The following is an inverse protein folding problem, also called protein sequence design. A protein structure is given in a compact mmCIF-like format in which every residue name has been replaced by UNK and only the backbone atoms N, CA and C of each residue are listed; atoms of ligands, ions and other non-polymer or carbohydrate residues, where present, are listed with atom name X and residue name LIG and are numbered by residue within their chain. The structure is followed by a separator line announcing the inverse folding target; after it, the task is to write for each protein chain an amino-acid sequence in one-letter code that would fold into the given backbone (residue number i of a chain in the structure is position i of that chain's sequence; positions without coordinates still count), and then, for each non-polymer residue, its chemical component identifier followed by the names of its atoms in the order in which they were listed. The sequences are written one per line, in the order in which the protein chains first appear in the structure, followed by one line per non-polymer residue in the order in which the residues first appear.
data_IF_646794948759
#
_entry.id   IF_646794948759
#
_cell.length_a   1.000
_cell.length_b   1.000
_cell.length_c   1.000
_cell.angle_alpha   90.00
_cell.angle_beta   90.00
_cell.angle_gamma   90.00
#
_symmetry.space_group_name_H-M   'P 1'
#
loop_
_entity.id
_entity.type
_entity.pdbx_description
1 polymer ?
#
# COMPACT_ATOMS: atom_id res chain seq x y z
N UNK A 1 8.17 -33.85 21.51
CA UNK A 1 7.95 -34.58 19.98
C UNK A 1 6.24 -34.40 20.12
N UNK A 2 5.72 -33.92 19.37
CA UNK A 2 5.18 -32.41 18.97
C UNK A 2 3.96 -32.07 19.22
N UNK A 3 3.57 -30.84 19.16
CA UNK A 3 1.91 -30.35 19.00
C UNK A 3 1.90 -29.08 19.15
N UNK A 4 3.32 -28.16 18.95
CA UNK A 4 3.38 -26.76 18.69
C UNK A 4 2.79 -25.77 17.52
N UNK A 5 1.85 -26.49 16.83
CA UNK A 5 1.20 -26.05 15.44
C UNK A 5 0.16 -25.76 15.60
N UNK A 6 0.00 -24.39 15.91
CA UNK A 6 -1.01 -23.55 15.54
C UNK A 6 -1.36 -22.23 15.79
N UNK A 7 -1.69 -21.30 15.27
CA UNK A 7 -1.74 -20.46 14.95
C UNK A 7 -1.77 -19.16 16.00
N UNK A 8 -0.80 -18.38 15.73
CA UNK A 8 -0.99 -16.68 15.99
C UNK A 8 -0.59 -15.97 14.12
N UNK A 9 -1.75 -15.71 13.40
CA UNK A 9 -1.32 -15.28 12.35
C UNK A 9 -1.31 -13.40 12.63
N UNK A 10 -0.11 -13.44 12.38
CA UNK A 10 0.58 -11.97 13.61
C UNK A 10 0.28 -10.96 12.34
N UNK A 11 -1.13 -10.40 11.93
CA UNK A 11 -0.94 -8.93 11.16
C UNK A 11 -2.11 -8.77 9.78
N UNK A 12 -3.02 -9.71 9.99
CA UNK A 12 -3.99 -9.10 8.94
C UNK A 12 -4.63 -7.91 9.52
N UNK A 13 -3.93 -6.78 9.43
CA UNK A 13 -4.30 -5.22 9.88
C UNK A 13 -5.30 -4.72 8.71
N UNK A 14 -6.59 -4.29 9.15
CA UNK A 14 -7.39 -3.72 9.07
C UNK A 14 -6.60 -2.33 7.39
N UNK A 15 -5.42 -2.48 7.40
CA UNK A 15 -4.90 -1.05 6.99
C UNK A 15 -3.49 -1.57 6.09
N UNK A 16 -3.12 -2.98 5.70
CA UNK A 16 -2.21 -3.67 4.89
C UNK A 16 -2.00 -2.96 3.39
N UNK A 17 -1.10 -2.96 3.15
CA UNK A 17 -0.57 -2.83 1.24
C UNK A 17 -1.69 -3.17 0.30
N UNK A 18 -2.05 -4.50 0.18
CA UNK A 18 -3.23 -5.14 0.25
C UNK A 18 -4.70 -4.61 -0.27
N UNK A 19 -4.91 -4.65 1.20
CA UNK A 19 -6.38 -3.97 1.59
C UNK A 19 -6.46 -2.35 0.87
N UNK A 20 -5.69 -1.69 1.13
CA UNK A 20 -5.69 -0.80 0.31
C UNK A 20 -5.82 -0.37 -1.31
N UNK A 21 -4.51 -1.32 -1.49
CA UNK A 21 -5.01 -1.35 -2.84
C UNK A 21 -6.41 -1.99 -3.27
N UNK A 22 -6.98 -2.84 -2.57
CA UNK A 22 -8.49 -3.31 -3.03
C UNK A 22 -9.46 -2.02 -2.42
N UNK A 23 -9.29 -1.29 -1.60
CA UNK A 23 -10.10 0.06 -1.32
C UNK A 23 -9.81 0.75 -2.47
N UNK A 24 -8.68 1.46 -2.81
CA UNK A 24 -8.55 2.01 -3.69
C UNK A 24 -9.28 1.37 -5.52
N UNK A 25 -8.89 0.05 -5.37
CA UNK A 25 -9.81 -0.09 -7.26
C UNK A 25 -11.22 -0.07 -6.79
N UNK A 26 -11.59 -0.33 -5.95
CA UNK A 26 -13.03 0.14 -5.28
C UNK A 26 -13.56 1.22 -5.63
N UNK A 27 -12.83 1.99 -5.00
CA UNK A 27 -13.56 3.74 -5.38
C UNK A 27 -13.23 3.84 -6.51
N UNK A 28 -12.45 3.81 -7.60
CA UNK A 28 -11.78 3.78 -8.81
C UNK A 28 -13.14 3.06 -9.34
N UNK A 29 -13.88 1.71 -9.42
CA UNK A 29 -14.91 1.40 -10.05
C UNK A 29 -15.94 1.61 -9.73
N UNK A 30 -16.29 2.97 -8.87
CA UNK A 30 -17.27 3.00 -8.68
C UNK A 30 -17.90 2.47 -7.25
N UNK A 31 -17.26 2.13 -6.88
CA UNK A 31 -17.88 0.91 -5.37
C UNK A 31 -18.23 -0.69 -5.80
N UNK A 32 -17.84 -0.71 -7.09
CA UNK A 32 -18.30 -1.82 -7.68
C UNK A 32 -17.41 -3.34 -7.54
N UNK A 33 -17.25 -4.08 -6.82
CA UNK A 33 -17.16 -5.23 -6.92
C UNK A 33 -16.63 -6.50 -8.18
N UNK A 34 -17.78 -6.32 -8.70
CA UNK A 34 -17.45 -6.44 -10.13
C UNK A 34 -16.84 -6.36 -10.80
N UNK A 35 -17.27 -4.48 -11.16
CA UNK A 35 -16.55 -4.12 -12.13
C UNK A 35 -14.75 -4.01 -11.30
N UNK A 36 -14.33 -4.18 -10.33
CA UNK A 36 -13.06 -4.61 -10.25
C UNK A 36 -12.32 -5.80 -10.55
N UNK A 37 -13.46 -6.60 -11.13
CA UNK A 37 -13.21 -8.12 -11.13
C UNK A 37 -13.00 -8.32 -12.93
N UNK A 38 -14.15 -7.41 -13.43
CA UNK A 38 -13.98 -7.05 -15.13
C UNK A 38 -13.10 -5.69 -15.34
N UNK A 39 -12.22 -5.41 -14.76
CA UNK A 39 -11.07 -4.39 -14.84
C UNK A 39 -10.14 -4.72 -16.19
N UNK A 40 -10.57 -4.04 -17.44
CA UNK A 40 -9.25 -4.91 -17.95
C UNK A 40 -8.00 -4.41 -18.53
N UNK A 41 -8.24 -2.96 -17.54
CA UNK A 41 -6.53 -2.36 -17.44
C UNK A 41 -5.25 -2.85 -17.24
N UNK A 42 -5.03 -3.93 -17.68
CA UNK A 42 -3.60 -4.97 -17.73
C UNK A 42 -2.42 -3.88 -17.30
N UNK A 43 -2.36 -3.00 -17.67
CA UNK A 43 -1.16 -2.21 -17.87
C UNK A 43 -1.19 -0.97 -16.24
N UNK A 44 -2.31 -1.14 -16.01
CA UNK A 44 -2.20 -0.44 -14.53
C UNK A 44 -1.23 -1.41 -13.52
N UNK A 45 -0.63 -0.84 -12.54
CA UNK A 45 0.47 -1.21 -12.15
C UNK A 45 -0.33 -2.13 -10.88
N UNK A 46 -1.67 -1.60 -10.26
CA UNK A 46 -2.26 -2.61 -9.38
C UNK A 46 -3.15 -3.50 -9.75
N UNK A 47 -3.27 -3.67 -11.13
CA UNK A 47 -4.53 -4.91 -11.72
C UNK A 47 -3.75 -6.05 -11.25
N UNK A 48 -2.87 -6.53 -11.32
CA UNK A 48 -2.15 -8.17 -10.71
C UNK A 48 -2.54 -8.03 -8.80
N UNK A 49 -3.00 -7.04 -8.58
CA UNK A 49 -3.02 -6.63 -6.93
C UNK A 49 -4.22 -6.60 -6.72
N UNK A 50 -5.37 -6.43 -7.23
CA UNK A 50 -6.63 -5.71 -6.90
C UNK A 50 -7.81 -6.90 -6.33
N UNK A 51 -7.49 -8.15 -6.53
CA UNK A 51 -8.05 -9.01 -5.67
C UNK A 51 -6.90 -10.40 -4.81
N UNK A 52 -5.82 -9.97 -5.10
CA UNK A 52 -4.96 -10.68 -3.86
C UNK A 52 -4.89 -10.44 -2.31
N UNK A 53 -6.23 -9.64 -2.24
CA UNK A 53 -6.74 -9.82 -0.56
C UNK A 53 -7.76 -10.76 -0.22
N UNK A 54 -8.55 -11.16 -1.22
CA UNK A 54 -9.68 -12.39 -1.00
C UNK A 54 -9.04 -13.37 -1.43
N UNK A 55 -10.46 -14.58 -0.31
CA UNK A 55 -9.48 -15.79 -0.14
C UNK A 55 -9.47 -16.50 -1.68
N UNK A 56 -8.93 -17.34 -1.71
CA UNK A 56 -8.60 -18.47 -3.31
C UNK A 56 -7.78 -17.58 -4.12
N UNK A 57 -8.15 -15.93 -4.13
CA UNK A 57 -7.29 -15.57 -5.25
C UNK A 57 -5.72 -15.64 -5.29
N UNK A 58 -4.81 -16.11 -6.49
CA UNK A 58 -3.72 -15.67 -6.58
C UNK A 58 -2.79 -14.20 -6.08
N UNK A 59 -1.99 -14.65 -5.22
CA UNK A 59 -1.46 -13.03 -5.06
C UNK A 59 0.04 -13.24 -6.04
N UNK A 60 0.48 -12.30 -6.82
CA UNK A 60 1.47 -12.39 -7.57
C UNK A 60 2.78 -12.34 -7.43
N UNK A 61 2.86 -12.50 -6.23
CA UNK A 61 4.36 -12.45 -4.99
C UNK A 61 3.87 -13.54 -4.09
N UNK A 62 5.13 -13.82 -3.13
CA UNK A 62 4.92 -14.76 -2.25
C UNK A 62 4.75 -14.33 -0.94
N UNK A 63 4.30 -14.87 -0.05
CA UNK A 63 3.54 -14.48 1.11
C UNK A 63 4.58 -13.58 1.85
N UNK A 64 5.85 -13.77 1.74
CA UNK A 64 6.77 -13.07 2.92
C UNK A 64 7.16 -11.61 1.95
N UNK A 65 6.50 -11.80 1.08
CA UNK A 65 7.28 -10.44 0.22
C UNK A 65 6.39 -9.40 -0.49
N UNK A 66 5.05 -10.10 -0.49
CA UNK A 66 3.66 -9.31 -0.83
C UNK A 66 3.59 -8.11 -0.71
N UNK A 67 3.68 -7.76 0.92
CA UNK A 67 3.34 -6.78 0.87
C UNK A 67 4.42 -5.31 0.74
N UNK A 68 5.64 -5.74 0.55
CA UNK A 68 6.80 -4.76 0.41
C UNK A 68 6.57 -4.57 -1.39
N UNK A 69 6.63 -5.45 -2.22
CA UNK A 69 6.47 -5.81 -3.69
C UNK A 69 4.66 -4.93 -4.04
N UNK A 70 3.40 -4.61 -3.28
CA UNK A 70 2.30 -4.47 -3.28
C UNK A 70 2.38 -2.89 -3.04
N UNK A 71 3.81 -2.13 -2.01
CA UNK A 71 4.33 -0.84 -1.82
C UNK A 71 4.78 -0.14 -2.83
N UNK A 72 5.76 -1.29 -3.95
CA UNK A 72 6.07 -1.09 -4.85
C UNK A 72 5.17 -0.48 -5.87
N UNK A 73 4.00 -1.30 -6.18
CA UNK A 73 3.34 -1.25 -7.17
C UNK A 73 2.19 0.11 -6.72
N UNK A 74 1.98 0.01 -5.43
CA UNK A 74 1.50 1.59 -5.35
C UNK A 74 2.31 2.94 -5.57
N UNK A 75 3.40 2.72 -4.90
CA UNK A 75 4.45 3.82 -6.02
C UNK A 75 4.16 4.18 -7.56
N UNK A 76 4.73 3.09 -8.12
CA UNK A 76 4.50 2.65 -9.49
C UNK A 76 2.74 3.59 -9.51
N UNK A 77 1.84 2.92 -9.53
CA UNK A 77 0.67 3.69 -9.56
C UNK A 77 -0.14 5.31 -9.12
N UNK A 78 0.97 5.87 -8.37
CA UNK A 78 1.00 7.40 -7.62
C UNK A 78 1.79 7.83 -9.20
N UNK A 79 2.92 7.23 -9.20
CA UNK A 79 3.74 8.01 -10.56
C UNK A 79 3.20 8.26 -11.75
N UNK A 80 2.52 7.04 -11.67
CA UNK A 80 1.50 7.14 -13.33
C UNK A 80 0.13 7.99 -13.14
N UNK A 81 -0.11 8.49 -11.61
CA UNK A 81 -1.70 9.36 -11.62
C UNK A 81 -0.61 10.74 -11.33
N UNK A 82 0.31 11.29 -10.65
CA UNK A 82 0.89 12.67 -10.65
C UNK A 82 1.84 12.73 -11.16
N UNK A 83 2.75 12.43 -11.72
CA UNK A 83 3.60 12.17 -13.13
C UNK A 83 5.06 11.49 -12.36
N UNK A 84 5.32 12.70 -11.60
CA UNK A 84 6.79 12.55 -11.30
C UNK A 84 7.14 11.99 -9.55
N UNK A 85 8.29 12.16 -8.93
CA UNK A 85 8.34 12.28 -7.61
C UNK A 85 8.29 13.68 -6.81
N UNK A 86 8.32 14.43 -7.42
CA UNK A 86 8.06 15.83 -6.66
C UNK A 86 6.70 15.77 -6.61
N UNK A 87 5.89 15.83 -8.01
CA UNK A 87 4.20 15.65 -7.89
C UNK A 87 3.88 14.82 -6.96
N UNK A 88 4.34 13.13 -6.56
CA UNK A 88 4.05 12.47 -5.35
C UNK A 88 4.14 13.28 -4.11
N UNK A 89 4.82 13.73 -3.77
CA UNK A 89 5.03 14.51 -2.67
C UNK A 89 4.52 15.51 -2.32
N UNK A 90 4.14 16.45 -3.63
CA UNK A 90 2.70 17.53 -3.63
C UNK A 90 1.57 16.71 -3.58
N UNK A 91 1.23 15.92 -4.05
CA UNK A 91 -0.32 15.36 -4.16
C UNK A 91 -1.12 15.90 -2.75
N UNK A 92 -2.15 16.37 -3.36
CA UNK A 92 -3.17 16.78 -1.74
C UNK A 92 -4.10 16.18 -2.09
N UNK A 93 -4.05 14.64 -2.29
CA UNK A 93 -5.27 13.88 -2.33
C UNK A 93 -5.51 13.14 -1.12
N UNK A 94 -5.09 13.64 -0.56
CA UNK A 94 -4.33 13.45 0.99
C UNK A 94 -6.13 12.40 2.24
N UNK A 95 -6.94 12.71 2.08
CA UNK A 95 -8.65 12.56 2.16
C UNK A 95 -9.56 12.10 1.22
N UNK A 96 -9.28 12.08 -0.20
CA UNK A 96 -10.04 11.67 -0.97
C UNK A 96 -9.22 10.32 -1.52
N UNK A 97 -7.88 9.56 -1.72
CA UNK A 97 -7.20 8.66 -1.93
C UNK A 97 -6.54 7.98 -0.98
N UNK A 98 -7.25 6.60 -1.28
CA UNK A 98 -7.12 5.41 -0.39
C UNK A 98 -5.34 4.96 -0.76
N UNK A 99 -4.69 5.10 -1.34
CA UNK A 99 -3.20 4.71 -1.58
C UNK A 99 -2.35 6.35 -1.32
N UNK A 100 -2.98 7.27 -0.43
CA UNK A 100 -2.06 8.13 -0.39
C UNK A 100 -1.17 8.44 1.07
N UNK A 101 -1.40 7.30 1.77
CA UNK A 101 -0.54 7.06 3.03
C UNK A 101 0.93 6.16 2.77
N UNK A 102 0.56 5.54 1.53
CA UNK A 102 1.49 4.21 1.02
C UNK A 102 1.89 4.90 -0.35
N UNK A 103 1.94 6.52 -0.38
CA UNK A 103 1.79 6.81 -1.85
C UNK A 103 3.64 6.70 -2.05
N UNK A 104 4.30 6.64 -1.09
CA UNK A 104 6.27 6.87 -1.06
C UNK A 104 6.33 5.80 -1.05
N UNK A 105 5.80 4.54 -1.48
CA UNK A 105 6.28 2.94 -1.49
C UNK A 105 7.30 2.30 -0.38
N UNK A 106 6.80 2.99 0.39
CA UNK A 106 7.17 2.41 1.73
C UNK A 106 6.45 2.69 2.94
N UNK A 107 6.44 1.45 4.03
CA UNK A 107 5.27 1.31 5.35
C UNK A 107 4.95 2.99 5.56
N UNK A 108 3.85 3.33 6.02
CA UNK A 108 3.61 4.53 6.61
C UNK A 108 4.64 4.59 8.20
N UNK A 109 4.58 3.87 8.37
CA UNK A 109 5.33 4.00 9.79
C UNK A 109 6.64 4.29 9.45
N UNK A 110 7.51 3.22 8.29
CA UNK A 110 8.84 3.43 8.30
C UNK A 110 9.00 5.01 7.84
N UNK A 111 8.25 5.06 6.91
CA UNK A 111 8.53 7.09 6.43
C UNK A 111 7.60 7.72 7.61
N UNK A 112 7.43 7.89 8.65
CA UNK A 112 7.20 8.62 9.62
C UNK A 112 8.72 8.80 10.42
N UNK A 113 8.99 7.28 10.86
CA UNK A 113 10.46 7.46 11.30
C UNK A 113 11.80 7.96 10.68
N UNK A 114 11.88 7.75 9.07
CA UNK A 114 12.93 8.14 8.60
C UNK A 114 12.59 10.11 8.53
N UNK A 115 11.62 10.65 7.98
CA UNK A 115 10.86 12.13 8.94
C UNK A 115 12.07 12.40 9.99
N UNK A 116 11.09 11.82 11.09
CA UNK A 116 11.62 12.10 12.38
C UNK A 116 13.08 12.16 12.61
N UNK A 117 14.08 10.87 11.92
CA UNK A 117 15.11 11.13 11.96
C UNK A 117 16.04 12.29 11.40
N UNK A 118 15.38 12.34 10.00
CA UNK A 118 16.36 13.63 9.52
C UNK A 118 16.04 15.17 9.60
N UNK A 119 14.50 15.72 9.75
CA UNK A 119 13.94 16.67 10.04
C UNK A 119 13.38 16.90 11.23
N UNK A 120 13.46 16.22 12.49
CA UNK A 120 13.90 16.84 13.71
C UNK A 120 14.61 17.82 14.44
N UNK A 121 13.85 18.68 15.18
CA UNK A 121 14.32 19.31 15.54
C UNK A 121 15.61 19.07 16.77
N UNK A 122 17.13 20.00 16.21
CA UNK A 122 18.29 19.61 17.11
C UNK A 122 17.47 19.86 19.01
N UNK A 123 17.99 18.83 20.07
CA UNK A 123 17.73 19.06 21.58
C UNK A 123 18.87 20.40 21.38
N UNK A 124 18.18 21.43 21.64
CA UNK A 124 18.78 22.70 22.21
C UNK A 124 19.53 22.58 23.67
N UNK A 125 20.81 22.10 23.59
CA UNK A 125 21.44 21.77 25.34
C UNK A 125 21.48 23.07 25.53
N UNK A 126 20.62 23.81 26.91
CA UNK A 126 21.48 25.10 27.24
C UNK A 126 22.28 24.72 28.57
N UNK A 127 23.57 24.90 27.98
CA UNK A 127 24.61 24.69 29.32
C UNK A 127 24.70 26.05 29.71
#
# INVERSE_FOLDING_TARGET
MPDAERAKNSGRGKNGPLTVIRQFCLECQGASAKAVRACADEDCPLWAWRLAVLAGESCPAPAEEAARQALRAIRRQCMGCAGDRAEVRACAAREACALWHCRFGVRPQTYKAVRRRFFAPKPLRLL
#
